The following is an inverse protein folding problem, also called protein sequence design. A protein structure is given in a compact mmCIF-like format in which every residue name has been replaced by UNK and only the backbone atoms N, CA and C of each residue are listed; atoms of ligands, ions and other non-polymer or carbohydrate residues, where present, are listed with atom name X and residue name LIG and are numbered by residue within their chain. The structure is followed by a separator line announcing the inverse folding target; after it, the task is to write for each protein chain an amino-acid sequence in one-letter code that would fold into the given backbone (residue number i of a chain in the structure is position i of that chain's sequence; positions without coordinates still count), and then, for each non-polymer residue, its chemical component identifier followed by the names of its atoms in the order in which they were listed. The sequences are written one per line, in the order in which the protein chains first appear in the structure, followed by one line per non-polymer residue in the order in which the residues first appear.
data_IF_422016210189
#
_entry.id   IF_422016210189
#
_cell.length_a   1.000
_cell.length_b   1.000
_cell.length_c   1.000
_cell.angle_alpha   90.00
_cell.angle_beta   90.00
_cell.angle_gamma   90.00
#
_symmetry.space_group_name_H-M   'P 1'
#
loop_
_entity.id
_entity.type
_entity.pdbx_description
1 polymer ?
#
# COMPACT_ATOMS: atom_id res chain seq x y z
N UNK A 1 0.53 -18.47 -13.82
CA UNK A 1 0.59 -17.11 -12.80
C UNK A 1 0.18 -17.36 -11.62
N UNK A 2 -0.08 -17.86 -10.76
CA UNK A 2 -0.28 -18.17 -9.51
C UNK A 2 0.18 -19.29 -9.02
N UNK A 3 0.73 -20.29 -9.94
CA UNK A 3 1.83 -21.40 -9.57
C UNK A 3 3.22 -20.73 -9.53
N UNK A 4 3.52 -19.81 -10.19
CA UNK A 4 4.56 -19.02 -9.76
C UNK A 4 4.42 -18.22 -8.40
N UNK A 5 3.82 -17.48 -8.20
CA UNK A 5 3.27 -16.95 -7.19
C UNK A 5 3.58 -17.65 -5.80
N UNK A 6 3.08 -19.40 -5.99
CA UNK A 6 2.95 -19.60 -4.38
C UNK A 6 4.42 -20.42 -4.92
N UNK A 7 5.33 -20.71 -5.98
CA UNK A 7 6.65 -21.42 -6.43
C UNK A 7 7.15 -20.52 -5.32
N UNK A 8 7.54 -18.99 -5.33
CA UNK A 8 8.41 -17.93 -5.14
C UNK A 8 7.80 -17.33 -3.52
N UNK A 9 6.75 -17.64 -2.77
CA UNK A 9 6.28 -17.22 -1.94
C UNK A 9 5.71 -15.62 -2.29
N UNK A 10 5.64 -15.32 -3.44
CA UNK A 10 5.39 -13.77 -3.39
C UNK A 10 3.61 -13.38 -3.12
N UNK A 11 4.31 -11.73 -2.37
CA UNK A 11 3.07 -11.61 -1.99
C UNK A 11 2.12 -10.65 -2.92
N UNK A 12 0.49 -11.13 -2.71
CA UNK A 12 0.14 -10.64 -4.08
C UNK A 12 -0.96 -9.39 -2.94
N UNK A 13 -1.35 -8.09 -3.96
CA UNK A 13 -2.31 -7.20 -3.91
C UNK A 13 -3.60 -7.96 -3.81
N UNK A 14 -4.58 -7.65 -3.14
CA UNK A 14 -5.97 -8.01 -3.19
C UNK A 14 -6.81 -6.57 -3.91
N UNK A 15 -7.18 -6.28 -4.76
CA UNK A 15 -7.72 -5.23 -5.46
C UNK A 15 -9.08 -4.53 -4.89
N UNK A 16 -9.89 -6.01 -5.44
CA UNK A 16 -10.96 -5.36 -5.26
C UNK A 16 -11.90 -7.07 -5.04
N UNK A 17 -13.43 -6.54 -4.35
CA UNK A 17 -14.19 -7.51 -3.68
C UNK A 17 -14.11 -8.05 -5.53
N UNK A 18 -14.73 -8.03 -6.52
CA UNK A 18 -14.96 -8.79 -7.48
C UNK A 18 -13.96 -9.41 -7.66
N UNK A 19 -12.26 -9.28 -7.78
CA UNK A 19 -11.42 -9.92 -8.40
C UNK A 19 -11.30 -10.78 -7.01
N UNK A 20 -11.43 -10.63 -5.77
CA UNK A 20 -11.43 -11.80 -4.35
C UNK A 20 -12.53 -13.54 -4.75
N UNK A 21 -14.03 -12.32 -5.25
CA UNK A 21 -14.84 -13.77 -5.68
C UNK A 21 -14.30 -14.64 -7.03
N UNK A 22 -13.47 -13.60 -8.15
CA UNK A 22 -13.39 -14.09 -9.48
C UNK A 22 -12.11 -15.71 -9.23
N UNK A 23 -11.49 -15.38 -8.04
CA UNK A 23 -9.74 -16.20 -7.78
C UNK A 23 -9.92 -16.56 -6.62
N UNK A 24 -10.89 -16.45 -6.01
CA UNK A 24 -10.55 -16.92 -4.68
C UNK A 24 -10.39 -18.79 -4.27
N UNK A 25 -10.15 -19.21 -5.40
CA UNK A 25 -9.88 -20.59 -5.54
C UNK A 25 -8.50 -20.99 -5.73
N UNK A 26 -8.22 -19.56 -6.49
CA UNK A 26 -6.50 -19.67 -7.44
C UNK A 26 -6.02 -19.18 -6.46
N UNK A 27 -6.22 -18.34 -5.14
CA UNK A 27 -5.29 -17.67 -4.01
C UNK A 27 -5.18 -18.77 -2.90
N UNK A 28 -5.34 -19.96 -3.37
CA UNK A 28 -4.69 -21.28 -2.15
C UNK A 28 -3.84 -20.89 -2.01
N UNK A 29 -3.17 -20.94 -0.84
CA UNK A 29 -2.01 -20.53 -0.20
C UNK A 29 -1.22 -19.74 -0.78
N UNK A 30 -1.85 -18.45 -1.30
CA UNK A 30 -1.21 -17.29 -1.37
C UNK A 30 -1.27 -16.24 -0.50
N UNK A 31 0.03 -16.02 -0.08
CA UNK A 31 -0.31 -14.71 0.77
C UNK A 31 -0.69 -13.22 0.00
N UNK A 32 -1.86 -12.91 1.09
CA UNK A 32 -2.17 -11.42 -0.18
C UNK A 32 -2.46 -10.08 0.90
N UNK A 33 -2.18 -9.06 0.47
CA UNK A 33 -2.73 -7.77 1.08
C UNK A 33 -3.83 -7.09 0.56
N UNK A 34 -4.66 -6.93 1.38
CA UNK A 34 -6.04 -6.07 0.90
C UNK A 34 -5.55 -4.74 0.87
N UNK A 35 -5.93 -4.42 -0.33
CA UNK A 35 -6.01 -2.85 -0.50
C UNK A 35 -7.14 -2.06 -0.75
N UNK A 36 -6.82 -1.13 0.70
CA UNK A 36 -8.23 -0.14 0.46
C UNK A 36 -8.18 1.27 -0.29
N UNK A 37 -9.00 1.13 -1.29
CA UNK A 37 -9.64 2.01 -2.31
C UNK A 37 -9.11 3.45 -1.40
N UNK A 38 -8.58 4.60 -1.93
CA UNK A 38 -8.80 6.33 -1.56
C UNK A 38 -8.88 6.89 -2.44
N UNK A 39 -8.39 7.96 -2.09
CA UNK A 39 -8.92 9.51 -3.56
C UNK A 39 -8.38 9.05 -4.82
N UNK A 40 -7.07 8.45 -4.83
CA UNK A 40 -6.47 7.86 -5.92
C UNK A 40 -7.50 6.88 -6.93
N UNK A 41 -8.62 6.60 -6.34
CA UNK A 41 -9.28 5.77 -7.18
C UNK A 41 -8.91 5.04 -8.24
N UNK A 42 -8.17 4.17 -7.81
CA UNK A 42 -6.99 3.14 -8.97
C UNK A 42 -7.51 1.59 -8.71
N UNK A 43 -7.58 1.37 -7.33
CA UNK A 43 -7.86 0.13 -7.01
C UNK A 43 -8.06 -0.05 -5.85
N UNK A 44 -8.81 -1.17 -5.41
CA UNK A 44 -8.91 -1.14 -3.93
C UNK A 44 -10.69 -1.52 -3.44
N UNK A 45 -10.29 -2.38 -2.30
CA UNK A 45 -11.89 -2.67 -1.46
C UNK A 45 -12.29 -0.86 -1.03
N UNK A 46 -14.11 -0.31 -1.84
CA UNK A 46 -13.98 0.72 -1.64
C UNK A 46 -14.41 1.30 -0.19
N UNK A 47 -14.64 0.27 0.81
CA UNK A 47 -15.48 0.98 2.04
C UNK A 47 -14.99 -0.52 3.17
N UNK A 48 -15.55 0.06 4.66
CA UNK A 48 -15.24 -1.38 5.34
C UNK A 48 -16.30 -2.17 4.86
N UNK A 49 -17.32 -2.16 4.13
CA UNK A 49 -18.37 -2.94 3.98
C UNK A 49 -18.15 -4.59 2.99
N UNK A 50 -17.46 -3.88 2.20
CA UNK A 50 -16.56 -4.45 1.49
C UNK A 50 -15.36 -5.38 2.27
N UNK A 51 -14.25 -4.83 2.53
CA UNK A 51 -13.35 -5.29 3.78
C UNK A 51 -14.19 -6.25 4.66
N UNK A 52 -15.35 -6.07 5.21
CA UNK A 52 -15.76 -6.89 6.56
C UNK A 52 -16.23 -8.23 5.75
N UNK A 53 -17.09 -8.06 4.12
CA UNK A 53 -17.39 -9.17 3.28
C UNK A 53 -16.24 -10.08 3.30
N UNK A 54 -15.08 -9.69 2.83
CA UNK A 54 -13.90 -10.74 2.14
C UNK A 54 -13.67 -11.22 3.50
N UNK A 55 -13.13 -10.57 4.97
CA UNK A 55 -12.90 -11.29 5.82
C UNK A 55 -13.42 -11.90 6.57
N UNK A 56 -15.02 -11.90 6.50
CA UNK A 56 -15.73 -12.78 7.26
C UNK A 56 -16.17 -14.30 6.48
N UNK A 57 -16.05 -14.30 5.35
CA UNK A 57 -15.96 -15.07 3.91
C UNK A 57 -14.81 -15.92 3.93
N UNK A 58 -13.68 -15.17 4.35
CA UNK A 58 -12.45 -15.86 4.68
C UNK A 58 -12.26 -16.54 5.70
N UNK A 59 -12.95 -15.92 6.90
CA UNK A 59 -12.93 -16.80 8.48
C UNK A 59 -14.21 -17.58 8.24
N UNK A 60 -14.94 -17.90 7.42
CA UNK A 60 -15.75 -18.65 7.68
C UNK A 60 -15.32 -20.15 6.84
N UNK A 61 -14.32 -19.83 5.53
CA UNK A 61 -13.87 -20.98 5.07
C UNK A 61 -12.87 -21.97 5.85
N UNK A 62 -13.28 -22.92 6.39
CA UNK A 62 -12.68 -23.83 7.02
C UNK A 62 -11.65 -24.92 6.18
N UNK A 63 -11.66 -24.08 4.89
CA UNK A 63 -10.27 -25.25 4.23
C UNK A 63 -8.89 -25.08 4.67
N UNK A 64 -7.90 -25.85 4.85
CA UNK A 64 -6.50 -25.72 5.05
C UNK A 64 -6.04 -24.68 4.18
N UNK A 65 -6.39 -24.95 3.05
CA UNK A 65 -5.13 -24.45 2.04
C UNK A 65 -6.14 -22.87 1.46
N UNK A 66 -6.93 -22.19 2.14
CA UNK A 66 -7.07 -21.02 1.95
C UNK A 66 -5.82 -20.24 1.44
N UNK A 67 -6.35 -18.91 1.35
CA UNK A 67 -5.43 -17.60 0.84
C UNK A 67 -5.00 -17.38 1.96
N UNK A 68 -3.60 -17.08 2.26
CA UNK A 68 -3.20 -16.19 3.98
C UNK A 68 -3.43 -14.49 3.24
N UNK A 69 -4.21 -13.96 4.43
CA UNK A 69 -3.91 -12.63 4.53
C UNK A 69 -3.28 -11.81 5.81
N UNK A 70 -2.40 -11.54 4.87
CA UNK A 70 -0.68 -11.32 5.72
C UNK A 70 -0.85 -9.63 5.54
N UNK A 71 -1.61 -8.84 4.67
CA UNK A 71 -1.13 -7.63 4.84
C UNK A 71 -2.53 -6.45 4.58
N UNK A 72 -2.37 -5.38 5.24
CA UNK A 72 -3.54 -4.41 4.53
C UNK A 72 -2.81 -2.92 4.48
N UNK A 73 -3.08 -2.53 3.34
CA UNK A 73 -2.34 -1.31 2.99
C UNK A 73 -3.74 -0.25 2.00
N UNK A 74 -2.94 1.00 1.44
CA UNK A 74 -3.81 1.85 0.92
C UNK A 74 -2.48 2.75 -0.07
N UNK A 75 -2.75 3.61 -1.04
CA UNK A 75 -2.12 4.64 -1.01
C UNK A 75 -2.56 5.79 -1.64
N UNK A 76 -1.42 6.55 -0.89
CA UNK A 76 -1.99 7.99 -0.99
C UNK A 76 -1.45 9.21 -1.94
N UNK A 77 -2.22 9.02 -2.84
CA UNK A 77 -2.42 9.82 -3.92
C UNK A 77 -2.33 11.75 -3.85
N UNK A 78 -1.99 12.17 -2.67
CA UNK A 78 -1.95 13.37 -2.34
C UNK A 78 -0.89 14.23 -1.64
N UNK A 79 0.07 12.74 -1.38
CA UNK A 79 1.23 12.92 -0.29
C UNK A 79 2.30 14.00 -0.94
N UNK A 80 2.24 14.09 -2.19
CA UNK A 80 3.10 15.57 -2.90
C UNK A 80 2.92 16.82 -2.80
N UNK A 81 1.54 17.16 -2.66
CA UNK A 81 0.58 18.22 -2.59
C UNK A 81 0.29 18.61 -1.30
N UNK A 82 0.52 19.86 -1.25
CA UNK A 82 0.87 20.59 0.29
C UNK A 82 -0.30 21.54 0.39
N UNK A 83 -0.84 22.60 -0.79
CA UNK A 83 -1.60 23.67 -0.48
C UNK A 83 -3.13 22.69 -0.85
N UNK A 84 -3.57 21.92 -0.66
CA UNK A 84 -4.86 21.28 -0.57
C UNK A 84 -5.33 20.14 0.61
N UNK A 85 -6.42 19.93 1.09
CA UNK A 85 -6.77 18.90 1.76
C UNK A 85 -6.66 17.86 1.42
N UNK A 86 -6.60 17.23 0.69
CA UNK A 86 -6.80 16.02 0.26
C UNK A 86 -6.03 14.68 0.96
N UNK A 87 -4.92 14.96 1.45
CA UNK A 87 -3.80 14.15 2.23
C UNK A 87 -4.07 13.83 3.36
N UNK A 88 -4.89 15.11 3.83
CA UNK A 88 -5.36 14.83 5.21
C UNK A 88 -6.11 13.84 5.37
N UNK A 89 -7.41 14.15 4.49
CA UNK A 89 -8.62 13.47 4.54
C UNK A 89 -8.30 12.32 4.00
N UNK A 90 -7.31 12.04 3.16
CA UNK A 90 -7.40 10.20 2.45
C UNK A 90 -6.64 9.55 3.78
N UNK A 91 -5.51 10.53 4.54
CA UNK A 91 -4.99 9.79 5.98
C UNK A 91 -5.91 9.38 7.31
N UNK A 92 -6.77 10.34 7.06
CA UNK A 92 -7.45 10.24 7.99
C UNK A 92 -8.54 8.87 7.64
N UNK A 93 -9.07 9.20 6.55
CA UNK A 93 -9.63 8.25 6.17
C UNK A 93 -9.30 6.56 6.59
N UNK A 94 -8.08 6.44 5.83
CA UNK A 94 -7.36 5.08 5.98
C UNK A 94 -7.04 4.97 7.61
N UNK A 95 -7.08 5.52 8.71
CA UNK A 95 -6.30 5.39 10.08
C UNK A 95 -7.73 5.18 10.79
N UNK A 96 -9.02 5.81 10.02
CA UNK A 96 -10.56 5.62 10.94
C UNK A 96 -10.63 3.64 10.28
N UNK A 97 -10.41 3.27 9.11
CA UNK A 97 -10.74 2.26 8.29
C UNK A 97 -10.25 0.81 9.42
N UNK A 98 -8.63 1.70 9.27
CA UNK A 98 -7.50 0.80 9.90
C UNK A 98 -7.73 0.50 11.34
N UNK A 99 -8.06 1.62 12.52
CA UNK A 99 -8.58 1.42 13.94
C UNK A 99 -10.08 0.99 14.30
N UNK A 100 -10.68 1.18 12.85
CA UNK A 100 -11.91 -0.17 13.19
C UNK A 100 -11.49 -1.44 13.55
N UNK A 101 -10.70 -1.99 11.99
CA UNK A 101 -10.59 -3.54 11.68
C UNK A 101 -9.58 -3.72 13.14
N UNK A 102 -8.58 -3.32 13.80
CA UNK A 102 -7.72 -3.27 14.50
C UNK A 102 -8.82 -3.43 16.16
N UNK A 103 -9.97 -2.74 16.33
CA UNK A 103 -10.69 -2.44 17.25
C UNK A 103 -11.87 -4.09 17.06
N UNK A 104 -11.87 -4.27 16.12
CA UNK A 104 -12.53 -5.83 16.06
C UNK A 104 -11.79 -6.94 16.35
N UNK A 105 -10.50 -6.76 16.25
CA UNK A 105 -9.48 -7.59 16.61
C UNK A 105 -9.10 -8.42 15.64
N UNK A 106 -9.18 -7.77 14.02
CA UNK A 106 -8.47 -8.50 13.16
C UNK A 106 -6.53 -8.07 13.50
N UNK A 107 -6.02 -8.50 12.92
CA UNK A 107 -4.55 -8.55 12.56
C UNK A 107 -3.88 -8.58 11.53
N UNK A 108 -2.75 -8.31 11.31
CA UNK A 108 -2.13 -8.04 10.08
C UNK A 108 -0.64 -7.90 10.46
N UNK A 109 -0.08 -8.70 9.46
CA UNK A 109 1.74 -9.03 9.98
C UNK A 109 2.08 -7.57 8.88
N UNK A 110 1.25 -6.78 7.57
CA UNK A 110 2.27 -5.87 7.21
C UNK A 110 0.80 -5.14 7.19
N UNK A 111 1.48 -3.56 7.95
CA UNK A 111 0.41 -2.90 7.33
C UNK A 111 1.58 -1.24 6.92
N UNK A 112 0.68 -1.17 5.36
CA UNK A 112 1.66 -0.35 5.22
C UNK A 112 0.64 0.73 4.52
N UNK A 113 0.81 2.32 4.17
CA UNK A 113 0.24 2.97 3.15
C UNK A 113 1.49 4.24 2.88
N UNK A 114 2.13 4.58 3.33
CA UNK A 114 3.36 5.48 3.11
C UNK A 114 4.01 5.35 2.21
N UNK A 115 4.02 6.07 0.65
CA UNK A 115 4.86 6.11 -0.60
C UNK A 115 6.28 7.05 -0.03
N UNK A 116 6.91 7.62 -0.70
CA UNK A 116 8.48 8.11 -0.50
C UNK A 116 8.05 9.95 -0.20
N UNK A 117 6.61 10.58 -0.45
CA UNK A 117 6.39 11.46 -0.31
C UNK A 117 5.59 11.92 0.90
N UNK A 118 4.80 10.99 1.20
CA UNK A 118 4.05 10.83 2.45
C UNK A 118 5.12 10.27 3.55
N UNK A 119 6.15 9.34 3.22
CA UNK A 119 7.03 8.82 4.49
C UNK A 119 8.05 10.36 4.97
N UNK A 120 8.26 11.49 4.20
CA UNK A 120 8.99 12.41 4.46
C UNK A 120 8.02 13.30 4.59
N UNK A 121 7.60 13.40 4.65
CA UNK A 121 6.06 14.88 5.20
C UNK A 121 5.72 14.63 6.09
N UNK A 122 5.57 12.98 7.09
CA UNK A 122 5.38 12.16 8.20
C UNK A 122 6.90 12.72 9.15
N UNK A 123 7.96 13.09 8.65
CA UNK A 123 9.35 13.22 9.32
C UNK A 123 10.23 11.66 9.02
N UNK A 124 9.70 11.30 8.05
CA UNK A 124 10.64 9.94 8.35
C UNK A 124 10.00 9.10 9.04
N UNK A 125 8.83 8.37 9.33
CA UNK A 125 8.31 7.68 10.65
C UNK A 125 7.58 7.17 9.76
N UNK A 126 7.22 5.91 10.41
CA UNK A 126 5.99 5.14 9.78
C UNK A 126 4.93 5.74 10.61
N UNK A 127 3.49 5.61 10.27
CA UNK A 127 2.21 6.22 10.52
C UNK A 127 2.38 5.13 11.83
N UNK A 128 1.22 5.95 12.82
CA UNK A 128 0.67 4.29 14.03
C UNK A 128 0.19 3.27 13.22
N UNK A 129 0.52 2.50 14.41
CA UNK A 129 0.33 0.68 13.78
C UNK A 129 0.78 0.38 12.27
N UNK A 130 1.47 0.91 12.09
CA UNK A 130 2.00 0.81 10.53
C UNK A 130 3.40 0.17 10.40
N UNK A 131 3.56 -0.78 9.88
CA UNK A 131 4.80 -1.92 10.10
C UNK A 131 6.24 -1.26 9.22
N UNK A 132 5.42 -0.99 7.99
CA UNK A 132 6.07 -0.34 6.35
C UNK A 132 6.07 0.93 5.69
N UNK A 133 7.09 1.08 4.97
CA UNK A 133 6.67 2.03 4.36
C UNK A 133 7.27 1.97 2.76
N UNK A 134 6.53 2.33 2.01
CA UNK A 134 7.28 1.61 -0.16
C UNK A 134 7.59 2.95 -0.49
N UNK A 135 8.86 2.85 0.01
CA UNK A 135 9.73 4.11 -0.08
C UNK A 135 10.64 3.79 -1.66
N UNK A 136 10.24 4.78 -2.61
CA UNK A 136 10.92 4.18 -4.19
C UNK A 136 11.53 5.90 -4.58
N UNK A 137 11.26 6.51 -5.37
CA UNK A 137 11.70 7.27 -6.07
C UNK A 137 13.27 8.17 -4.99
N UNK A 138 12.73 8.48 -3.54
CA UNK A 138 13.30 8.64 -3.14
C UNK A 138 14.77 7.87 -2.56
N UNK A 139 14.78 6.45 -2.41
CA UNK A 139 16.03 5.79 -2.84
C UNK A 139 16.71 6.21 -3.87
N UNK A 140 16.52 6.71 -5.15
CA UNK A 140 17.16 7.01 -6.58
C UNK A 140 17.79 8.22 -5.88
N UNK A 141 17.28 9.15 -4.68
CA UNK A 141 17.72 10.29 -4.43
C UNK A 141 16.92 11.14 -5.22
N UNK A 142 15.70 10.92 -5.79
CA UNK A 142 15.08 11.68 -6.27
C UNK A 142 13.76 12.72 -5.46
N UNK A 143 13.72 13.84 -5.17
CA UNK A 143 13.04 14.52 -4.21
C UNK A 143 11.23 14.06 -4.66
N UNK A 144 10.57 13.28 -3.95
CA UNK A 144 9.26 13.15 -3.94
C UNK A 144 8.47 14.41 -3.62
N UNK A 145 8.66 15.85 -3.85
CA UNK A 145 7.68 16.75 -3.62
C UNK A 145 8.64 17.97 -3.96
N UNK A 146 8.11 19.03 -4.17
CA UNK A 146 8.86 20.02 -4.60
C UNK A 146 9.48 20.93 -3.63
N UNK A 147 8.77 20.66 -2.14
CA UNK A 147 9.26 21.49 -1.19
C UNK A 147 10.19 20.86 -0.34
N UNK A 148 10.94 19.57 -0.55
CA UNK A 148 11.99 19.05 -0.41
C UNK A 148 13.48 19.68 -0.29
N UNK A 149 14.07 19.92 0.71
CA UNK A 149 15.33 20.95 0.19
C UNK A 149 16.03 19.22 -0.08
N UNK A 150 17.38 19.75 -0.74
CA UNK A 150 17.99 19.16 -1.65
C UNK A 150 19.23 18.18 -0.54
N UNK A 151 19.76 19.11 0.08
CA UNK A 151 20.07 18.79 1.50
C UNK A 151 20.07 17.28 2.62
N UNK A 152 18.41 17.47 2.02
CA UNK A 152 17.65 15.74 3.01
C UNK A 152 17.64 14.67 1.46
N UNK A 153 18.22 14.45 0.99
CA UNK A 153 18.04 13.49 0.06
C UNK A 153 19.36 13.62 -1.15
N UNK A 154 19.94 12.84 -1.50
CA UNK A 154 21.30 12.45 -1.99
C UNK A 154 20.95 12.17 -3.36
N UNK A 155 21.00 12.60 -4.68
CA UNK A 155 21.01 11.71 -6.04
C UNK A 155 22.07 10.93 -6.18
N UNK A 156 21.38 9.46 -6.26
CA UNK A 156 22.39 8.30 -6.54
C UNK A 156 22.89 8.08 -8.02
N UNK A 157 21.88 8.70 -9.02
CA UNK A 157 22.15 8.44 -10.65
C UNK A 157 22.82 9.79 -10.97
N UNK A 158 23.66 9.28 -12.14
CA UNK A 158 24.28 10.99 -12.53
C UNK A 158 24.25 10.29 -14.07
N UNK A 159 23.81 10.79 -15.11
CA UNK A 159 23.93 11.09 -16.84
C UNK A 159 25.02 11.81 -17.09
N UNK A 160 25.86 11.45 -17.79
CA UNK A 160 26.94 12.19 -18.61
C UNK A 160 27.35 12.30 -19.59
N UNK A 161 27.47 13.40 -20.71
CA UNK A 161 27.57 13.52 -21.98
C UNK A 161 28.73 14.44 -22.48
N UNK A 162 28.93 14.12 -23.36
CA UNK A 162 30.46 14.94 -24.02
C UNK A 162 29.58 15.48 -25.03
N UNK A 163 30.15 16.90 -25.17
CA UNK A 163 29.86 17.73 -25.89
C UNK A 163 30.46 17.61 -27.47
N UNK A 164 30.24 16.84 -28.70
CA UNK A 164 30.96 17.21 -29.84
C UNK A 164 31.13 17.54 -30.63
N UNK A 165 29.93 18.61 -30.70
CA UNK A 165 30.10 19.60 -31.42
C UNK A 165 28.62 21.02 -31.06
N UNK A 166 29.43 22.28 -31.29
CA UNK A 166 28.81 23.64 -31.03
C UNK A 166 28.58 24.07 -31.99
#
# INVERSE_FOLDING_TARGET
EFDTVREYEIHMTLPSLTYYYEHKEDLRNIHVHLEFENLLHRSGFKDLEELHEVLEDHAQNKSDNKMIISGIWTHFGYADEFDVPEYDIERQAWLNVLNTLLGEGYSFDMIHAQNSASFYREGQVVLPHHTHARVGIALYGSRPYSKLKESEIQQSLTVKGNVIQV
#
